data_IF_770233090292
#
_entry.id   IF_770233090292
#
_cell.length_a   1.000
_cell.length_b   1.000
_cell.length_c   1.000
_cell.angle_alpha   90.00
_cell.angle_beta   90.00
_cell.angle_gamma   90.00
#
_symmetry.space_group_name_H-M   'P 1'
#
loop_
_entity.id
_entity.type
_entity.pdbx_description
1 polymer ?
#
# COMPACT_ATOMS: atom_id res chain seq x y z
N UNK A 1 -15.83 -53.13 1.27
CA UNK A 1 -14.63 -52.30 0.60
C UNK A 1 -15.42 -51.28 0.40
N UNK A 2 -15.63 -50.07 0.97
CA UNK A 2 -15.70 -48.53 0.47
C UNK A 2 -14.38 -47.85 0.96
N UNK A 3 -13.63 -47.36 -0.21
CA UNK A 3 -12.58 -46.36 0.46
C UNK A 3 -13.69 -44.83 0.83
N UNK A 4 -13.39 -44.32 2.48
CA UNK A 4 -13.86 -43.20 2.65
C UNK A 4 -13.13 -42.08 2.67
N UNK A 5 -13.34 -41.43 1.68
CA UNK A 5 -12.92 -39.89 1.57
C UNK A 5 -12.60 -39.29 2.79
N UNK A 6 -11.74 -38.79 2.93
CA UNK A 6 -11.68 -37.50 3.88
C UNK A 6 -12.03 -36.25 3.44
N UNK A 7 -13.30 -36.19 4.11
CA UNK A 7 -13.74 -34.81 4.15
C UNK A 7 -13.06 -33.39 4.89
N UNK A 8 -12.50 -33.20 3.88
CA UNK A 8 -11.78 -31.36 4.31
C UNK A 8 -12.77 -30.64 4.68
N UNK A 9 -13.07 -30.40 6.08
CA UNK A 9 -14.09 -29.26 6.47
C UNK A 9 -13.03 -28.22 6.62
N UNK A 10 -13.06 -27.35 5.61
CA UNK A 10 -12.99 -25.99 5.38
C UNK A 10 -13.76 -25.21 5.70
N UNK A 11 -13.98 -24.25 6.60
CA UNK A 11 -14.46 -23.60 7.29
C UNK A 11 -15.50 -22.66 6.84
N UNK A 12 -16.83 -22.83 6.84
CA UNK A 12 -17.58 -21.40 6.05
C UNK A 12 -17.51 -20.23 6.57
N UNK A 13 -17.24 -19.30 6.46
CA UNK A 13 -17.39 -17.68 6.77
C UNK A 13 -18.99 -17.64 6.88
N UNK A 14 -19.24 -17.94 8.01
CA UNK A 14 -21.26 -17.45 7.75
C UNK A 14 -20.89 -15.77 7.74
N UNK A 15 -21.58 -15.19 6.55
CA UNK A 15 -22.42 -13.92 6.84
C UNK A 15 -23.55 -13.82 7.31
N UNK A 16 -23.32 -13.70 8.60
CA UNK A 16 -25.00 -13.12 9.34
C UNK A 16 -25.57 -12.08 9.16
N UNK A 17 -25.62 -10.91 8.29
CA UNK A 17 -26.59 -10.01 8.59
C UNK A 17 -27.65 -9.67 10.28
N UNK A 18 -27.38 -8.72 10.36
CA UNK A 18 -28.00 -8.29 11.19
C UNK A 18 -29.03 -6.97 11.02
N UNK A 19 -30.36 -6.81 11.00
CA UNK A 19 -30.73 -5.66 11.16
C UNK A 19 -30.29 -4.39 11.86
N UNK A 20 -29.85 -3.39 11.62
CA UNK A 20 -30.15 -1.66 12.44
C UNK A 20 -31.62 -1.79 12.45
N UNK A 21 -32.01 -1.46 13.98
CA UNK A 21 -33.08 -0.52 14.04
C UNK A 21 -32.99 0.61 13.71
N UNK A 22 -33.87 0.97 13.03
CA UNK A 22 -33.78 2.70 12.73
C UNK A 22 -34.78 3.48 13.87
N UNK A 23 -33.76 4.40 14.57
CA UNK A 23 -34.56 4.91 15.47
C UNK A 23 -35.33 6.62 15.00
N UNK A 24 -36.70 6.17 14.55
CA UNK A 24 -37.02 7.90 14.00
C UNK A 24 -36.54 8.78 13.81
N UNK A 25 -37.88 9.17 12.86
CA UNK A 25 -37.67 10.63 11.25
C UNK A 25 -37.46 11.61 11.70
N UNK A 26 -37.36 12.46 10.65
CA UNK A 26 -37.49 13.56 10.25
C UNK A 26 -36.49 14.49 9.52
N UNK A 27 -36.63 14.74 7.97
CA UNK A 27 -36.56 15.54 7.51
C UNK A 27 -36.10 15.42 5.51
N UNK A 28 -36.85 15.58 4.58
CA UNK A 28 -36.89 15.76 3.61
C UNK A 28 -35.06 16.40 2.86
N UNK A 29 -34.86 15.03 2.19
CA UNK A 29 -34.07 15.43 1.36
C UNK A 29 -33.36 14.26 0.30
N UNK A 30 -33.80 13.94 -1.34
CA UNK A 30 -33.46 13.13 -1.90
C UNK A 30 -32.17 12.77 -1.93
N UNK A 31 -31.60 12.03 -0.98
CA UNK A 31 -30.10 11.01 -0.78
C UNK A 31 -30.79 9.85 -1.26
N UNK A 32 -30.18 8.77 -1.93
CA UNK A 32 -30.22 7.69 -2.23
C UNK A 32 -29.08 7.05 -0.52
N UNK A 33 -29.96 6.54 -0.01
CA UNK A 33 -30.16 6.05 1.62
C UNK A 33 -28.62 4.71 0.80
N UNK A 34 -27.92 4.99 1.07
CA UNK A 34 -26.85 3.62 0.93
C UNK A 34 -26.58 3.00 2.47
N UNK A 35 -27.48 2.06 1.92
CA UNK A 35 -27.14 0.77 3.49
C UNK A 35 -25.96 0.51 3.96
N UNK A 36 -25.51 0.70 4.52
CA UNK A 36 -24.04 0.48 5.04
C UNK A 36 -23.97 -0.66 6.01
N UNK A 37 -23.89 -2.07 5.54
CA UNK A 37 -23.88 -3.54 6.52
C UNK A 37 -22.65 -3.54 7.05
N UNK A 38 -22.53 -3.87 8.30
CA UNK A 38 -21.57 -4.13 9.02
C UNK A 38 -21.15 -5.87 8.63
N UNK A 39 -20.11 -6.09 8.42
CA UNK A 39 -19.40 -7.70 7.90
C UNK A 39 -18.09 -7.50 8.63
N UNK A 40 -18.51 -8.95 8.98
CA UNK A 40 -17.06 -9.57 10.17
C UNK A 40 -16.62 -10.48 9.30
N UNK A 41 -14.99 -9.72 8.62
CA UNK A 41 -14.10 -10.21 8.05
C UNK A 41 -13.22 -10.80 8.96
N UNK A 42 -12.53 -12.20 8.36
CA UNK A 42 -11.33 -12.93 8.58
C UNK A 42 -10.13 -12.62 8.01
N UNK A 43 -8.60 -12.31 8.40
CA UNK A 43 -7.96 -12.15 7.63
C UNK A 43 -7.54 -13.84 7.18
N UNK A 44 -6.65 -13.98 6.68
CA UNK A 44 -5.92 -15.33 6.18
C UNK A 44 -4.66 -14.99 7.40
N UNK A 45 -4.02 -14.08 8.16
CA UNK A 45 -3.35 -14.19 9.27
C UNK A 45 -4.45 -14.83 10.55
N UNK A 46 -5.52 -15.02 10.49
CA UNK A 46 -6.61 -15.36 11.55
C UNK A 46 -7.01 -14.72 12.06
N UNK A 47 -6.53 -13.43 12.00
CA UNK A 47 -7.88 -11.86 12.79
C UNK A 47 -8.82 -12.16 11.81
N UNK A 48 -9.86 -11.54 13.06
CA UNK A 48 -11.34 -11.36 12.81
C UNK A 48 -11.41 -9.80 12.63
N UNK A 49 -12.01 -9.09 12.48
CA UNK A 49 -12.31 -7.56 12.71
C UNK A 49 -13.92 -7.64 12.10
N UNK A 50 -14.32 -5.79 12.13
CA UNK A 50 -15.38 -5.74 11.23
C UNK A 50 -15.20 -4.50 10.58
N UNK A 51 -16.03 -4.68 9.09
CA UNK A 51 -15.69 -3.56 8.20
C UNK A 51 -17.20 -3.40 8.26
N UNK A 52 -17.21 -1.78 7.55
CA UNK A 52 -18.33 -1.07 7.45
C UNK A 52 -19.04 -0.57 6.12
N UNK A 53 -19.55 -1.60 5.07
CA UNK A 53 -19.44 -1.59 3.24
C UNK A 53 -20.82 -1.55 3.00
N UNK A 54 -21.13 -0.37 1.60
CA UNK A 54 -22.12 -0.73 1.03
C UNK A 54 -22.17 -2.22 1.05
N UNK A 55 -23.73 -2.82 0.20
CA UNK A 55 -23.80 -3.93 -0.22
C UNK A 55 -22.85 -4.79 -1.28
N UNK A 56 -22.71 -3.71 -2.43
CA UNK A 56 -22.79 -3.42 -3.52
C UNK A 56 -20.50 -3.47 -3.48
N UNK A 57 -20.01 -3.13 -2.68
CA UNK A 57 -18.38 -3.26 -2.44
C UNK A 57 -18.80 -4.03 -1.42
N UNK A 58 -18.98 -5.06 -0.94
CA UNK A 58 -18.79 -6.24 0.43
C UNK A 58 -19.52 -7.42 -0.65
N UNK A 59 -19.57 -7.38 -2.16
CA UNK A 59 -20.16 -8.35 -2.59
C UNK A 59 -18.74 -8.43 -4.06
N UNK A 60 -18.32 -7.22 -4.14
CA UNK A 60 -17.39 -6.94 -4.71
C UNK A 60 -15.86 -7.64 -3.91
N UNK A 61 -16.06 -7.22 -3.01
CA UNK A 61 -14.91 -7.81 -1.83
C UNK A 61 -14.79 -8.85 -1.89
N UNK A 62 -15.92 -9.69 -1.80
CA UNK A 62 -16.02 -11.04 -1.41
C UNK A 62 -15.60 -12.00 -2.69
N UNK A 63 -15.91 -11.44 -3.70
CA UNK A 63 -15.68 -12.26 -5.27
C UNK A 63 -13.82 -12.08 -5.51
N UNK A 64 -13.20 -10.89 -4.90
CA UNK A 64 -12.10 -10.39 -5.04
C UNK A 64 -11.22 -11.53 -4.29
N UNK A 65 -11.70 -11.86 -3.00
CA UNK A 65 -10.73 -12.58 -2.35
C UNK A 65 -10.69 -14.10 -2.83
N UNK A 66 -11.58 -14.66 -3.88
CA UNK A 66 -11.66 -15.91 -3.98
C UNK A 66 -11.08 -16.66 -5.15
N UNK A 67 -10.45 -15.63 -5.74
CA UNK A 67 -9.81 -16.00 -7.13
C UNK A 67 -8.11 -15.04 -7.24
N UNK A 68 -7.87 -14.05 -6.76
CA UNK A 68 -6.98 -13.21 -6.70
C UNK A 68 -5.54 -13.65 -6.13
N UNK A 69 -4.52 -14.23 -6.88
CA UNK A 69 -3.33 -14.75 -6.63
C UNK A 69 -2.90 -13.60 -5.20
N UNK A 70 -2.31 -13.70 -3.91
CA UNK A 70 -1.81 -13.07 -2.70
C UNK A 70 -0.46 -12.23 -3.43
N UNK A 71 -0.25 -11.16 -2.91
CA UNK A 71 0.32 -10.66 -2.92
C UNK A 71 2.18 -11.23 -1.80
N UNK A 72 3.33 -11.43 -2.15
CA UNK A 72 4.48 -12.04 -1.60
C UNK A 72 5.37 -10.75 -1.09
N UNK A 73 6.09 -11.16 -0.18
CA UNK A 73 7.09 -10.49 0.57
C UNK A 73 8.37 -10.89 -0.04
N UNK A 74 9.58 -10.83 -0.09
CA UNK A 74 11.32 -11.19 -0.25
C UNK A 74 11.93 -9.65 0.16
N UNK A 75 12.40 -10.31 0.57
CA UNK A 75 14.29 -9.50 1.52
C UNK A 75 15.21 -9.92 0.59
N UNK A 76 15.74 -8.76 0.57
CA UNK A 76 17.11 -8.93 -0.60
C UNK A 76 18.30 -8.11 -0.34
N UNK A 77 19.15 -9.16 1.22
CA UNK A 77 20.05 -8.96 1.55
C UNK A 77 21.44 -8.09 1.22
N UNK A 78 21.57 -8.32 -0.17
CA UNK A 78 22.50 -7.31 -0.84
C UNK A 78 22.44 -6.06 -0.75
N UNK A 79 20.50 -5.80 -1.09
CA UNK A 79 20.17 -4.43 -1.74
C UNK A 79 19.40 -3.90 -0.10
N UNK A 80 19.53 -4.54 0.84
CA UNK A 80 18.86 -4.70 1.94
C UNK A 80 17.57 -3.77 2.08
N UNK A 81 17.20 -4.61 0.59
CA UNK A 81 15.25 -4.05 0.45
C UNK A 81 14.65 -5.12 1.00
N UNK A 82 13.56 -4.84 1.90
CA UNK A 82 12.21 -5.41 1.32
C UNK A 82 11.01 -5.03 -0.23
N UNK A 83 10.87 -6.09 -0.31
CA UNK A 83 9.24 -6.37 -1.64
C UNK A 83 8.73 -6.98 -1.49
N UNK A 84 7.55 -6.02 -1.92
CA UNK A 84 6.22 -6.39 -2.17
C UNK A 84 6.05 -7.33 -3.73
N UNK A 85 6.26 -7.70 -3.87
CA UNK A 85 5.23 -8.42 -5.65
C UNK A 85 4.03 -8.92 -5.56
N UNK A 86 3.00 -7.99 -6.09
CA UNK A 86 1.79 -8.03 -6.68
C UNK A 86 1.76 -9.00 -7.79
N UNK A 87 1.15 -10.11 -8.07
CA UNK A 87 1.12 -11.41 -8.98
C UNK A 87 0.23 -10.64 -9.97
N UNK A 88 -0.34 -9.93 -9.96
CA UNK A 88 -1.22 -9.49 -10.98
C UNK A 88 -0.94 -7.99 -11.63
N UNK A 89 0.52 -7.61 -10.86
CA UNK A 89 1.48 -7.12 -12.35
C UNK A 89 2.82 -7.90 -12.80
N UNK A 90 2.80 -9.18 -12.73
CA UNK A 90 3.46 -10.27 -12.96
C UNK A 90 3.23 -11.38 -14.23
N UNK A 91 2.14 -11.89 -13.59
CA UNK A 91 1.87 -13.49 -13.93
C UNK A 91 1.30 -13.05 -15.38
N UNK A 92 1.02 -14.60 -16.15
CA UNK A 92 0.35 -14.64 -17.30
C UNK A 92 -0.70 -13.57 -17.06
N UNK A 93 -1.39 -12.83 -18.33
CA UNK A 93 -2.16 -11.97 -18.73
C UNK A 93 -2.28 -10.92 -17.90
N UNK A 94 -1.49 -10.82 -17.30
CA UNK A 94 -1.27 -9.40 -16.52
C UNK A 94 -0.62 -8.53 -17.70
N UNK A 95 -1.09 -6.73 -17.14
CA UNK A 95 -1.12 -5.91 -18.12
C UNK A 95 0.78 -5.95 -18.62
N UNK A 96 0.98 -5.21 -19.70
CA UNK A 96 2.36 -4.90 -20.12
C UNK A 96 3.04 -4.46 -19.31
N UNK A 97 4.05 -4.17 -19.13
CA UNK A 97 5.14 -3.07 -18.72
C UNK A 97 4.28 -1.45 -18.95
N UNK A 98 4.45 -0.37 -18.12
CA UNK A 98 3.93 1.06 -18.21
C UNK A 98 4.89 2.06 -18.40
N UNK A 99 4.69 3.17 -19.30
CA UNK A 99 5.26 4.24 -18.93
C UNK A 99 5.28 4.93 -18.18
N UNK A 100 3.29 5.36 -17.57
CA UNK A 100 3.31 6.14 -16.76
C UNK A 100 3.42 5.30 -15.25
N UNK A 101 4.17 5.86 -14.21
CA UNK A 101 4.58 5.32 -12.89
C UNK A 101 3.73 6.75 -11.97
N UNK A 102 2.87 5.80 -11.29
CA UNK A 102 2.67 6.79 -9.68
C UNK A 102 3.27 6.40 -8.69
N UNK A 103 4.51 7.14 -8.11
CA UNK A 103 5.12 6.59 -6.91
C UNK A 103 4.57 7.20 -5.73
N UNK A 104 4.99 6.65 -4.60
CA UNK A 104 4.70 7.64 -3.30
C UNK A 104 5.42 6.99 -1.74
N UNK A 105 5.75 7.94 -1.13
CA UNK A 105 6.10 7.23 -0.22
C UNK A 105 5.16 6.49 1.02
N UNK A 106 5.15 5.74 2.10
CA UNK A 106 4.39 5.95 3.19
C UNK A 106 3.98 6.49 4.26
N UNK A 107 5.04 6.47 4.96
CA UNK A 107 4.40 7.57 6.41
C UNK A 107 4.29 9.16 6.30
N UNK A 108 3.37 9.35 6.43
CA UNK A 108 3.13 10.94 6.26
C UNK A 108 2.61 11.26 4.97
N UNK A 109 2.26 10.23 3.94
CA UNK A 109 2.16 10.45 2.73
C UNK A 109 0.74 9.36 2.68
N UNK A 110 0.84 8.19 2.12
CA UNK A 110 -0.50 6.96 2.54
C UNK A 110 -0.89 7.13 3.74
N UNK A 111 -0.75 7.12 4.49
CA UNK A 111 -0.73 6.45 5.87
C UNK A 111 -0.46 7.74 7.03
N UNK A 112 -0.60 7.88 8.01
CA UNK A 112 -0.31 8.54 8.96
C UNK A 112 -1.02 7.70 10.70
N UNK A 113 0.14 8.17 11.51
CA UNK A 113 -0.91 7.24 12.85
C UNK A 113 -1.84 7.90 13.41
N UNK A 114 -2.52 7.17 14.00
CA UNK A 114 -3.66 8.13 14.70
C UNK A 114 -3.68 9.45 15.77
N UNK A 115 -2.35 8.95 16.32
CA UNK A 115 -2.38 9.75 17.45
C UNK A 115 -1.10 10.90 17.14
N UNK A 116 -0.34 10.77 15.77
CA UNK A 116 0.54 11.66 15.90
C UNK A 116 1.96 10.71 16.49
N UNK A 117 2.01 9.66 16.64
CA UNK A 117 3.22 8.70 17.07
C UNK A 117 4.18 8.40 16.02
N UNK A 118 5.22 8.95 16.29
CA UNK A 118 6.15 8.68 14.85
C UNK A 118 6.11 7.30 14.51
N UNK A 119 6.08 7.25 13.21
CA UNK A 119 6.05 5.94 12.58
C UNK A 119 6.70 4.50 13.14
N UNK A 120 8.00 4.95 13.43
CA UNK A 120 9.09 4.06 13.33
C UNK A 120 8.94 3.23 14.91
N UNK A 121 8.27 4.05 15.89
CA UNK A 121 7.67 3.65 17.04
C UNK A 121 6.48 3.18 17.34
N UNK A 122 5.62 2.59 16.11
CA UNK A 122 4.59 2.32 16.34
C UNK A 122 4.25 0.87 16.39
N UNK A 123 3.46 0.17 17.32
CA UNK A 123 3.86 -1.16 17.24
C UNK A 123 2.33 -2.24 17.08
N UNK A 124 1.49 -1.42 16.56
CA UNK A 124 0.37 -2.22 15.97
C UNK A 124 0.10 -1.36 14.98
N UNK A 125 -0.55 -2.34 13.52
CA UNK A 125 -1.33 -1.89 12.68
C UNK A 125 -1.99 -1.38 12.92
N UNK A 126 -3.25 -1.23 13.68
CA UNK A 126 -4.13 -0.73 14.08
C UNK A 126 -3.70 0.89 14.45
N UNK A 127 -2.93 1.07 14.62
CA UNK A 127 -2.32 2.87 15.32
C UNK A 127 -2.26 3.15 13.94
N UNK A 128 -2.31 3.03 12.67
CA UNK A 128 -2.82 3.96 11.44
C UNK A 128 -3.74 3.80 10.74
N UNK A 129 -4.18 4.96 10.15
CA UNK A 129 -4.91 5.08 9.52
C UNK A 129 -4.27 6.29 8.12
N UNK A 130 -5.04 5.86 6.60
CA UNK A 130 -4.91 6.61 5.30
C UNK A 130 -5.00 7.96 5.99
N UNK A 131 -4.01 8.62 4.96
CA UNK A 131 -3.70 10.20 5.16
C UNK A 131 -5.29 11.18 5.15
N UNK A 132 -5.27 10.32 4.11
CA UNK A 132 -7.15 10.93 3.74
C UNK A 132 -7.79 10.10 3.38
N UNK A 133 -9.16 10.25 3.27
CA UNK A 133 -9.66 9.46 2.18
C UNK A 133 -9.85 9.54 0.74
N UNK A 134 -8.90 10.62 0.70
CA UNK A 134 -9.13 10.51 -1.06
C UNK A 134 -7.69 9.48 -1.62
N UNK A 135 -6.81 9.26 -0.78
CA UNK A 135 -5.83 8.53 -0.58
C UNK A 135 -6.59 6.95 -1.90
N UNK A 136 -7.36 6.66 -1.00
CA UNK A 136 -8.19 4.97 -1.81
C UNK A 136 -8.72 5.59 -2.95
N UNK A 137 -9.26 6.85 -3.15
CA UNK A 137 -10.42 6.83 -4.43
C UNK A 137 -8.54 7.10 -5.80
N UNK A 138 -8.41 8.25 -5.65
CA UNK A 138 -6.69 8.90 -6.12
C UNK A 138 -5.65 7.40 -6.55
N UNK A 139 -5.82 6.72 -5.74
CA UNK A 139 -4.68 5.45 -6.23
C UNK A 139 -5.90 4.65 -7.14
N UNK A 140 -7.14 4.72 -7.00
CA UNK A 140 -7.84 3.85 -7.73
C UNK A 140 -7.93 4.43 -9.42
N UNK A 141 -8.48 5.63 -9.01
CA UNK A 141 -8.78 6.69 -10.50
C UNK A 141 -6.95 6.25 -11.48
N UNK A 142 -5.51 6.47 -10.93
CA UNK A 142 -4.61 6.61 -11.33
C UNK A 142 -4.58 5.06 -11.93
N UNK A 143 -4.88 3.85 -11.46
CA UNK A 143 -4.89 2.54 -11.84
C UNK A 143 -5.51 2.23 -12.91
N UNK A 144 -6.62 3.29 -12.90
CA UNK A 144 -7.68 3.61 -13.75
C UNK A 144 -7.22 3.93 -15.20
N UNK A 145 -6.46 5.25 -14.74
CA UNK A 145 -5.69 6.14 -15.84
C UNK A 145 -4.33 5.42 -16.57
N UNK A 146 -4.34 3.95 -16.03
CA UNK A 146 -2.72 3.22 -16.89
C UNK A 146 -1.91 3.69 -16.32
N UNK A 147 -1.83 3.91 -14.65
CA UNK A 147 -0.21 4.40 -14.04
C UNK A 147 -0.18 2.64 -13.51
N UNK A 148 1.01 2.69 -13.58
CA UNK A 148 1.99 1.82 -12.23
C UNK A 148 1.96 2.56 -10.96
N UNK A 149 1.48 1.84 -9.92
CA UNK A 149 1.13 2.06 -8.24
C UNK A 149 2.61 1.45 -7.81
N UNK A 150 3.41 1.98 -7.21
CA UNK A 150 4.75 1.96 -6.72
C UNK A 150 4.93 2.82 -5.24
N UNK A 151 5.56 1.45 -4.20
CA UNK A 151 5.47 2.71 -2.87
C UNK A 151 7.09 2.50 -2.72
N UNK A 152 7.74 3.43 -2.43
CA UNK A 152 9.17 3.01 -1.95
C UNK A 152 9.03 4.03 -0.40
N UNK A 153 9.68 3.70 0.42
CA UNK A 153 10.08 3.69 1.83
C UNK A 153 11.22 3.55 2.43
N UNK A 154 11.57 4.31 3.55
CA UNK A 154 12.66 3.84 4.55
C UNK A 154 12.08 3.31 5.69
N UNK A 155 12.34 2.35 5.54
CA UNK A 155 12.09 1.38 7.09
C UNK A 155 13.28 0.72 8.02
N UNK A 156 14.37 2.04 7.92
CA UNK A 156 15.21 1.34 8.82
C UNK A 156 15.37 0.75 10.14
N UNK A 157 14.06 0.95 10.57
CA UNK A 157 13.25 0.27 11.80
C UNK A 157 13.42 -1.08 11.82
N UNK A 158 13.23 -1.53 10.28
CA UNK A 158 13.02 -2.80 10.32
C UNK A 158 14.43 -3.64 10.69
N UNK A 159 15.27 -3.32 10.14
CA UNK A 159 17.02 -3.68 10.41
C UNK A 159 16.96 -4.69 9.33
N UNK A 160 17.18 -4.75 8.24
CA UNK A 160 17.37 -5.84 7.58
C UNK A 160 17.30 -7.44 7.41
N UNK A 161 15.85 -7.32 7.97
CA UNK A 161 15.02 -8.66 7.69
C UNK A 161 13.74 -8.66 7.01
N UNK A 162 13.10 -10.28 6.43
CA UNK A 162 11.80 -10.31 6.22
C UNK A 162 10.66 -10.45 7.62
N UNK A 163 11.27 -10.68 8.74
CA UNK A 163 10.55 -10.96 9.86
C UNK A 163 10.81 -10.22 11.34
N UNK A 164 9.92 -10.49 12.43
CA UNK A 164 9.33 -9.72 13.47
C UNK A 164 8.51 -8.47 13.64
N UNK A 165 8.83 -7.88 14.68
CA UNK A 165 7.41 -7.04 15.22
C UNK A 165 7.97 -5.93 14.22
N UNK A 166 8.60 -4.80 13.80
CA UNK A 166 8.73 -4.14 13.16
C UNK A 166 8.50 -4.64 11.13
N UNK A 167 8.98 -5.78 11.20
CA UNK A 167 9.06 -5.85 9.31
C UNK A 167 7.39 -6.70 9.32
N UNK A 168 7.02 -7.23 10.21
CA UNK A 168 5.47 -7.57 10.90
C UNK A 168 4.39 -6.28 10.51
N UNK A 169 4.72 -6.06 11.37
CA UNK A 169 3.62 -4.27 11.41
C UNK A 169 4.05 -3.24 10.16
N UNK A 170 5.12 -3.18 9.30
CA UNK A 170 5.55 -2.89 8.28
C UNK A 170 4.35 -3.53 7.03
N UNK A 171 4.42 -4.97 7.02
CA UNK A 171 4.06 -5.67 5.91
C UNK A 171 2.33 -6.11 6.24
N UNK A 172 2.04 -5.51 7.05
CA UNK A 172 0.90 -5.69 7.52
C UNK A 172 0.20 -4.34 7.29
N UNK A 173 0.48 -3.17 7.51
CA UNK A 173 0.09 -1.76 6.85
C UNK A 173 -0.24 -1.41 5.56
N UNK A 174 0.99 -2.24 4.55
CA UNK A 174 0.83 -2.09 3.27
C UNK A 174 -0.06 -3.23 2.80
N UNK A 175 -0.14 -4.56 3.10
CA UNK A 175 -1.29 -5.64 2.49
C UNK A 175 -2.40 -5.01 2.99
N UNK A 176 -2.65 -4.14 4.47
CA UNK A 176 -4.04 -3.35 4.81
C UNK A 176 -4.30 -2.71 3.14
N UNK A 177 -3.47 -1.49 3.00
CA UNK A 177 -3.71 -0.58 2.29
C UNK A 177 -4.07 -1.14 0.85
N UNK A 178 -3.22 -2.12 0.79
CA UNK A 178 -3.68 -3.48 -0.55
C UNK A 178 -4.88 -3.40 -0.79
N UNK A 179 -5.54 -4.03 0.24
CA UNK A 179 -6.53 -4.98 0.87
C UNK A 179 -8.38 -3.59 0.03
N UNK A 180 -7.55 -2.76 1.06
CA UNK A 180 -8.20 -1.56 0.57
C UNK A 180 -8.63 -0.85 -0.84
N UNK A 181 -7.17 -0.80 -1.41
CA UNK A 181 -7.24 -0.73 -2.94
C UNK A 181 -7.86 -1.12 -4.28
N UNK A 182 -7.52 -2.45 -3.99
CA UNK A 182 -8.14 -3.59 -4.47
C UNK A 182 -6.95 -3.27 -6.47
N UNK A 183 -6.29 -2.54 -5.94
CA UNK A 183 -5.17 -2.54 -7.50
C UNK A 183 -3.97 -3.07 -7.33
N UNK A 184 -4.00 -3.37 -8.52
CA UNK A 184 -2.28 -3.93 -8.63
C UNK A 184 -1.03 -3.07 -7.97
N UNK A 185 -0.08 -2.77 -7.14
CA UNK A 185 1.05 -2.62 -7.11
C UNK A 185 2.11 -2.81 -6.03
N UNK A 186 3.22 -2.59 -6.36
CA UNK A 186 4.83 -2.75 -6.12
C UNK A 186 5.01 -1.92 -4.74
N UNK A 187 5.94 -2.51 -3.77
CA UNK A 187 6.43 -1.98 -2.81
C UNK A 187 7.46 -2.21 -2.65
N UNK A 188 8.62 -1.03 -2.35
CA UNK A 188 10.21 -1.63 -2.03
C UNK A 188 10.41 -0.79 -0.92
N UNK A 189 11.48 -1.37 -0.07
CA UNK A 189 11.58 -0.48 1.76
C UNK A 189 13.22 -0.82 1.76
N UNK A 190 13.87 0.15 1.69
CA UNK A 190 15.00 0.45 2.16
C UNK A 190 15.08 0.00 3.50
N UNK A 191 15.48 -1.24 4.40
CA UNK A 191 15.52 -1.59 5.84
C UNK A 191 16.74 -1.42 6.76
N UNK A 192 18.02 -1.39 5.79
CA UNK A 192 19.36 -1.35 6.23
C UNK A 192 19.27 -0.27 7.27
N UNK A 193 19.66 -0.19 8.72
CA UNK A 193 19.48 1.07 10.10
C UNK A 193 20.82 1.64 9.12
N UNK A 194 22.02 1.69 8.17
CA UNK A 194 22.91 2.33 8.28
C UNK A 194 23.30 2.51 6.28
N UNK A 195 21.83 2.40 5.72
CA UNK A 195 22.25 2.58 4.22
C UNK A 195 22.96 3.66 4.13
N UNK A 196 23.91 4.00 3.35
CA UNK A 196 24.06 5.47 2.70
C UNK A 196 22.90 5.74 1.86
N UNK A 197 22.88 7.53 1.80
CA UNK A 197 21.66 7.96 1.06
C UNK A 197 22.84 8.80 -0.23
N UNK A 198 21.65 8.80 -1.32
CA UNK A 198 22.60 9.26 -2.22
C UNK A 198 23.53 8.01 -3.45
N UNK A 199 24.56 7.89 -3.17
CA UNK A 199 25.52 7.57 -3.39
C UNK A 199 26.36 6.90 -2.37
N UNK A 200 27.20 5.68 -2.31
CA UNK A 200 28.10 5.14 -1.73
C UNK A 200 29.45 5.54 -1.68
N UNK A 201 30.43 5.24 -1.21
CA UNK A 201 31.61 5.60 -1.42
C UNK A 201 32.45 5.12 -2.89
N UNK A 202 32.22 4.57 -3.41
CA UNK A 202 32.49 3.72 -4.90
C UNK A 202 31.33 4.34 -5.81
N UNK A 203 30.72 5.27 -5.69
CA UNK A 203 29.43 6.16 -6.58
C UNK A 203 28.61 5.01 -7.06
N UNK A 204 28.02 4.03 -6.61
CA UNK A 204 27.06 3.29 -6.61
C UNK A 204 26.14 3.98 -5.91
N UNK A 205 24.56 3.88 -6.69
CA UNK A 205 23.81 4.46 -6.33
C UNK A 205 22.72 3.44 -5.14
N UNK A 206 22.64 3.84 -4.41
CA UNK A 206 21.96 3.44 -2.94
C UNK A 206 20.31 3.26 -2.75
N UNK A 207 19.96 2.02 -2.19
CA UNK A 207 18.53 1.82 -2.00
C UNK A 207 17.69 2.86 -1.07
N UNK A 208 18.45 3.34 -0.03
CA UNK A 208 17.57 4.46 0.77
C UNK A 208 17.70 5.62 0.41
N UNK A 209 16.34 5.95 0.44
CA UNK A 209 16.31 7.55 -0.47
C UNK A 209 17.40 8.87 0.28
N UNK A 210 18.15 9.49 -0.12
CA UNK A 210 17.32 9.93 -1.63
C UNK A 210 17.73 8.96 -2.98
N UNK A 211 18.60 7.81 -2.89
CA UNK A 211 19.08 7.06 -3.75
C UNK A 211 18.15 6.60 -4.71
N UNK A 212 18.07 6.41 -6.13
CA UNK A 212 17.19 6.20 -7.20
C UNK A 212 17.45 4.41 -6.58
N UNK A 213 17.92 3.75 -5.72
CA UNK A 213 18.04 2.12 -6.51
C UNK A 213 16.44 1.62 -6.07
N UNK A 214 15.77 1.81 -5.57
CA UNK A 214 14.64 1.27 -5.51
C UNK A 214 13.95 1.46 -6.68
N UNK A 215 13.85 2.43 -7.42
CA UNK A 215 13.29 3.14 -8.45
C UNK A 215 13.70 1.97 -9.77
N UNK A 216 15.20 1.90 -10.04
CA UNK A 216 15.72 0.65 -10.53
C UNK A 216 15.42 -0.35 -10.39
N UNK A 217 15.50 -0.78 -9.35
CA UNK A 217 14.87 -2.06 -9.11
C UNK A 217 13.11 -2.48 -9.38
N UNK A 218 12.36 -1.34 -9.05
CA UNK A 218 11.01 -1.54 -9.61
C UNK A 218 10.78 -1.75 -11.01
N UNK A 219 11.34 -0.85 -11.82
CA UNK A 219 11.62 -0.58 -13.27
C UNK A 219 12.46 -2.56 -13.52
N UNK A 220 13.11 -2.66 -13.69
CA UNK A 220 13.69 -4.31 -13.43
C UNK A 220 12.56 -5.33 -13.44
N UNK A 221 12.46 -5.49 -12.34
CA UNK A 221 11.73 -6.47 -11.42
C UNK A 221 9.57 -6.32 -12.04
N UNK A 222 9.40 -5.32 -12.12
CA UNK A 222 8.35 -4.90 -12.01
C UNK A 222 7.55 -4.58 -13.51
N UNK A 223 8.61 -3.73 -13.99
CA UNK A 223 8.23 -3.10 -14.84
C UNK A 223 8.20 -3.65 -16.75
N UNK A 224 8.53 -4.89 -16.40
CA UNK A 224 8.45 -5.78 -17.72
C UNK A 224 9.67 -5.50 -18.93
N UNK A 225 10.39 -4.46 -18.78
CA UNK A 225 11.17 -3.96 -19.71
C UNK A 225 10.75 -2.89 -20.51
N UNK A 226 9.23 -2.04 -20.23
CA UNK A 226 9.12 -0.65 -20.50
C UNK A 226 10.03 0.27 -19.81
N UNK A 227 10.27 1.37 -20.58
CA UNK A 227 10.73 2.62 -20.42
C UNK A 227 9.65 3.76 -19.74
N UNK A 228 9.31 4.11 -18.77
CA UNK A 228 8.74 5.36 -18.20
C UNK A 228 8.66 6.14 -18.64
N UNK A 229 7.99 7.03 -19.16
CA UNK A 229 7.90 8.42 -19.49
C UNK A 229 7.85 9.23 -18.16
N UNK A 230 9.28 9.90 -17.71
CA UNK A 230 9.56 10.44 -16.56
C UNK A 230 8.71 11.80 -16.79
N UNK A 231 8.35 12.09 -17.36
CA UNK A 231 7.35 13.68 -17.74
C UNK A 231 5.78 13.32 -17.19
N UNK A 232 5.41 12.16 -17.10
CA UNK A 232 4.13 12.10 -16.88
C UNK A 232 3.66 11.04 -15.58
N UNK A 233 4.93 10.55 -15.23
CA UNK A 233 5.20 9.67 -13.73
C UNK A 233 5.67 11.12 -13.06
N UNK A 234 5.20 10.25 -11.81
CA UNK A 234 5.85 11.37 -11.18
C UNK A 234 5.96 10.75 -9.12
N UNK A 235 6.54 11.23 -8.24
CA UNK A 235 6.43 11.18 -7.33
C UNK A 235 5.56 11.69 -5.99
N UNK A 236 5.32 11.00 -4.98
CA UNK A 236 4.54 11.89 -3.86
C UNK A 236 4.60 11.60 -2.31
N UNK A 237 5.52 12.20 -1.68
CA UNK A 237 6.13 12.14 -0.06
C UNK A 237 5.88 13.36 0.63
N UNK A 238 6.15 13.27 1.84
CA UNK A 238 6.05 13.90 3.04
C UNK A 238 7.46 14.87 3.49
N UNK A 239 8.87 14.18 3.13
CA UNK A 239 9.95 14.46 3.17
C UNK A 239 9.91 15.37 2.14
N UNK A 240 9.74 16.80 2.27
CA UNK A 240 9.90 17.94 0.81
C UNK A 240 10.90 19.01 1.11
N UNK A 241 11.44 18.63 2.27
CA UNK A 241 12.58 19.94 2.91
C UNK A 241 12.09 21.30 3.66
N UNK A 242 10.60 21.38 3.75
CA UNK A 242 9.86 22.54 4.38
C UNK A 242 10.29 22.60 5.58
N UNK A 243 9.54 23.59 6.44
CA UNK A 243 9.92 24.04 7.70
C UNK A 243 9.25 23.10 8.67
N UNK A 244 9.95 22.32 9.27
CA UNK A 244 8.60 20.93 10.10
C UNK A 244 8.85 19.62 9.90
N UNK A 245 9.31 19.58 8.24
CA UNK A 245 9.79 18.22 7.88
C UNK A 245 10.90 17.53 8.52
N UNK A 246 10.92 16.21 8.41
CA UNK A 246 11.80 15.60 9.10
C UNK A 246 12.88 15.33 8.25
N UNK A 247 12.75 15.98 7.37
CA UNK A 247 13.97 15.56 5.98
C UNK A 247 13.54 16.30 4.63
N UNK A 248 14.45 16.15 3.56
CA UNK A 248 14.07 16.43 2.26
C UNK A 248 14.23 15.24 1.29
N UNK A 249 14.51 13.73 1.67
CA UNK A 249 14.67 12.38 1.08
C UNK A 249 13.56 12.33 -0.54
N UNK A 250 12.91 12.79 -0.29
CA UNK A 250 11.14 12.49 -0.78
C UNK A 250 11.60 13.33 -2.18
N UNK A 251 11.91 14.51 -2.30
CA UNK A 251 12.16 15.57 -2.88
C UNK A 251 13.49 14.98 -3.62
N UNK A 252 14.40 14.83 -3.09
CA UNK A 252 15.64 14.79 -3.88
C UNK A 252 15.12 13.53 -4.10
N UNK A 253 14.57 11.88 -3.36
CA UNK A 253 14.72 10.86 -4.59
C UNK A 253 14.05 11.17 -5.64
N UNK A 254 12.66 12.08 -5.72
CA UNK A 254 12.33 12.51 -7.20
C UNK A 254 13.13 13.00 -8.19
N UNK A 255 13.40 13.98 -7.50
CA UNK A 255 15.03 14.70 -8.33
C UNK A 255 16.02 13.74 -8.65
N UNK A 256 16.96 12.77 -7.89
CA UNK A 256 17.37 11.43 -8.39
C UNK A 256 17.17 11.12 -9.83
N UNK A 257 15.26 10.56 -9.21
CA UNK A 257 14.88 10.00 -10.95
C UNK A 257 14.49 10.86 -11.93
N UNK A 258 14.13 12.09 -11.48
CA UNK A 258 14.12 12.84 -13.11
C UNK A 258 12.44 12.80 -12.82
N UNK A 259 11.76 12.90 -11.91
CA UNK A 259 10.23 12.51 -12.04
C UNK A 259 9.58 14.10 -11.37
N UNK A 260 8.06 14.26 -11.78
CA UNK A 260 7.53 15.57 -11.31
C UNK A 260 7.77 15.18 -9.66
N UNK A 261 7.40 15.93 -8.69
CA UNK A 261 7.47 15.97 -7.23
C UNK A 261 6.45 16.73 -6.62
N UNK A 262 5.49 15.77 -6.18
CA UNK A 262 4.11 16.39 -5.00
C UNK A 262 4.76 15.96 -3.24
N UNK A 263 3.70 17.01 -2.85
CA UNK A 263 3.40 17.13 -1.31
C UNK A 263 2.43 15.87 -1.16
N UNK A 264 2.08 15.61 -0.05
CA UNK A 264 0.54 15.01 0.29
C UNK A 264 -0.53 15.72 0.10
N UNK A 265 -0.13 16.65 0.68
CA UNK A 265 -1.10 17.96 0.43
C UNK A 265 -1.51 18.70 -0.98
N UNK A 266 -0.78 18.66 -1.41
CA UNK A 266 -0.64 19.08 -3.37
C UNK A 266 -1.62 18.15 -3.98
N UNK A 267 -1.70 16.98 -3.41
CA UNK A 267 -2.19 15.28 -4.08
C UNK A 267 -3.18 15.38 -3.73
N UNK A 268 -3.72 14.81 -2.46
CA UNK A 268 -4.35 14.18 -1.71
C UNK A 268 -5.01 15.41 -0.69
N UNK A 269 -5.00 16.32 -0.79
CA UNK A 269 -5.54 17.39 -0.28
C UNK A 269 -5.11 17.33 1.31
N UNK A 270 -6.11 18.12 2.48
CA UNK A 270 -5.25 18.26 3.67
C UNK A 270 -5.34 17.20 4.16
N UNK A 271 -4.72 16.38 5.17
CA UNK A 271 -4.82 15.25 6.14
C UNK A 271 -6.03 15.44 6.40
N UNK A 272 -6.93 14.06 6.25
CA UNK A 272 -8.30 13.83 6.96
C UNK A 272 -8.47 13.51 8.25
N UNK A 273 -9.69 13.48 9.44
CA UNK A 273 -9.06 13.16 10.59
C UNK A 273 -10.18 11.86 10.57
#
# INVERSE_FOLDING_TARGET
MHLGETALVLDQGILEPQPVSDGDSDSDSDYEEVSVTRYKVQLSSGVTGWVSASSRIAEDMYDITRVVPKPTWTYHPREEVMERTDPRMMGEGSPSGGEKIAAFDLDGTLEVTKLGTPPYLATSTSEFRPYSDSVISKVRELHADGYRVVIFSNQGGVGGKLDGCKADVVRGRVDFLGGVWGVPFAALFATGRKGKKGEDETGEITYRKPGSGMWEMFLSKHNKGVKPDLKVSFYVGDAAGRMGDHGDCDREFARSVGVKFYTPEQFFGREGS
#
